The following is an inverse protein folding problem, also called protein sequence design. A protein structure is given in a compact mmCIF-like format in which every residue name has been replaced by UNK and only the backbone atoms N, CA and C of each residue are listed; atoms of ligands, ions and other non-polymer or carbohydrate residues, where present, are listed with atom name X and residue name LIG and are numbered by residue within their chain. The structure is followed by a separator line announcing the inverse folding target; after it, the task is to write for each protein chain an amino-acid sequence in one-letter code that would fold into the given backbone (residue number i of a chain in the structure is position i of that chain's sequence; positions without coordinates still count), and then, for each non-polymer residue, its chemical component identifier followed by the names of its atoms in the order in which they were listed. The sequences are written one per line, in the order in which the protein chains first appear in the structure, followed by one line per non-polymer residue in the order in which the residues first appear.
data_IF_747761574104
#
_entry.id   IF_747761574104
#
_cell.length_a   1.000
_cell.length_b   1.000
_cell.length_c   1.000
_cell.angle_alpha   90.00
_cell.angle_beta   90.00
_cell.angle_gamma   90.00
#
_symmetry.space_group_name_H-M   'P 1'
#
loop_
_entity.id
_entity.type
_entity.pdbx_description
1 polymer ?
#
# COMPACT_ATOMS: atom_id res chain seq x y z
N UNK A 1 11.18 -25.20 6.68
CA UNK A 1 10.36 -23.84 6.39
C UNK A 1 10.94 -22.81 7.65
N UNK A 2 11.13 -21.80 7.58
CA UNK A 2 11.71 -21.04 8.62
C UNK A 2 10.10 -20.41 9.08
N UNK A 3 9.40 -20.50 9.84
CA UNK A 3 8.31 -20.47 10.71
C UNK A 3 8.93 -18.70 11.00
N UNK A 4 8.68 -17.52 10.24
CA UNK A 4 8.65 -16.37 10.01
C UNK A 4 7.38 -15.37 11.00
N UNK A 5 6.14 -16.47 11.03
CA UNK A 5 4.97 -15.45 11.88
C UNK A 5 5.10 -15.89 13.31
N UNK A 6 6.06 -16.56 13.77
CA UNK A 6 5.58 -17.10 15.10
C UNK A 6 6.52 -15.65 15.62
N UNK A 7 7.88 -15.26 15.27
CA UNK A 7 8.90 -14.26 15.90
C UNK A 7 8.17 -12.80 15.62
N UNK A 8 7.44 -12.47 15.15
CA UNK A 8 6.92 -11.40 14.25
C UNK A 8 5.81 -10.91 15.57
N UNK A 9 5.28 -11.54 16.12
CA UNK A 9 4.11 -11.44 17.24
C UNK A 9 4.63 -11.43 18.73
N UNK A 10 5.67 -11.30 18.84
CA UNK A 10 6.60 -11.35 20.19
C UNK A 10 5.97 -10.52 20.70
N UNK A 11 5.60 -10.58 21.57
CA UNK A 11 5.17 -9.16 22.93
C UNK A 11 6.36 -8.19 23.45
N UNK A 12 6.26 -7.09 23.78
CA UNK A 12 7.65 -6.68 23.66
C UNK A 12 8.86 -6.43 22.77
N UNK A 13 8.73 -7.11 21.87
CA UNK A 13 10.16 -7.16 21.03
C UNK A 13 10.05 -6.05 20.04
N UNK A 14 11.08 -5.67 19.40
CA UNK A 14 11.73 -4.40 18.69
C UNK A 14 10.06 -4.66 17.29
N UNK A 15 10.10 -6.05 16.60
CA UNK A 15 8.68 -6.12 15.88
C UNK A 15 7.84 -6.26 16.47
N UNK A 16 7.45 -6.37 17.50
CA UNK A 16 5.88 -6.51 18.22
C UNK A 16 4.64 -5.88 17.49
N UNK A 17 4.02 -6.47 16.94
CA UNK A 17 3.06 -5.85 15.54
C UNK A 17 1.92 -5.56 15.89
N UNK A 18 1.77 -6.28 17.38
CA UNK A 18 0.40 -5.82 18.03
C UNK A 18 0.38 -4.42 18.81
N UNK A 19 0.90 -4.26 18.70
CA UNK A 19 1.59 -1.87 19.56
C UNK A 19 1.69 -1.34 17.99
N UNK A 20 2.58 -2.08 17.45
CA UNK A 20 3.05 -0.96 15.49
C UNK A 20 3.62 -0.03 16.29
N UNK A 21 3.00 1.22 15.57
CA UNK A 21 3.84 2.89 15.81
C UNK A 21 3.28 3.58 17.12
N UNK A 22 2.87 2.88 18.03
CA UNK A 22 2.58 3.09 19.23
C UNK A 22 3.99 2.39 20.25
N UNK A 23 4.78 1.46 19.89
CA UNK A 23 5.70 0.87 20.51
C UNK A 23 6.58 1.96 21.22
N UNK A 24 7.56 2.08 22.11
CA UNK A 24 7.86 2.84 23.08
C UNK A 24 9.52 2.78 22.02
N UNK A 25 9.51 2.62 21.24
CA UNK A 25 10.95 2.53 20.65
C UNK A 25 10.89 3.38 19.47
N UNK A 26 9.72 3.54 18.88
CA UNK A 26 8.84 4.68 18.01
C UNK A 26 8.75 5.91 18.37
N UNK A 27 9.10 5.95 19.95
CA UNK A 27 8.50 7.58 20.23
C UNK A 27 9.45 8.29 20.26
N UNK A 28 10.51 8.30 19.94
CA UNK A 28 11.96 9.00 20.02
C UNK A 28 11.55 9.36 18.54
N UNK A 29 11.35 9.01 17.62
CA UNK A 29 11.42 9.28 16.21
C UNK A 29 10.36 9.82 15.40
N UNK A 30 10.75 11.12 14.42
CA UNK A 30 9.55 11.44 13.85
C UNK A 30 9.39 11.07 12.72
N UNK A 31 9.08 9.52 12.72
CA UNK A 31 8.53 9.17 11.73
C UNK A 31 7.48 9.58 10.34
N UNK A 32 7.42 9.60 9.34
CA UNK A 32 6.55 9.98 8.36
C UNK A 32 5.23 10.29 8.52
N UNK A 33 5.04 11.43 8.77
CA UNK A 33 3.53 11.78 8.71
C UNK A 33 2.89 12.37 7.37
N UNK A 34 1.49 12.55 7.07
CA UNK A 34 0.84 12.62 5.89
C UNK A 34 1.70 14.05 5.39
N UNK A 35 1.93 14.43 3.81
CA UNK A 35 2.60 15.65 3.39
C UNK A 35 1.70 16.24 1.90
N UNK A 36 1.94 17.30 1.72
CA UNK A 36 2.01 17.05 -0.37
C UNK A 36 3.26 18.08 -0.34
N UNK A 37 4.01 18.55 0.77
CA UNK A 37 5.19 19.18 0.54
C UNK A 37 6.46 17.86 -0.04
N UNK A 38 6.89 18.34 -1.28
CA UNK A 38 7.85 17.38 -2.13
C UNK A 38 8.74 16.67 -1.20
N UNK A 39 9.50 17.87 -0.47
CA UNK A 39 10.88 17.98 -0.03
C UNK A 39 10.72 17.01 1.26
N UNK A 40 9.51 17.48 1.80
CA UNK A 40 9.20 16.36 3.34
C UNK A 40 8.97 15.14 2.69
N UNK A 41 8.43 14.79 1.64
CA UNK A 41 8.00 13.47 1.02
C UNK A 41 9.15 12.58 0.57
N UNK A 42 10.09 13.72 0.07
CA UNK A 42 11.45 13.16 -0.42
C UNK A 42 12.67 12.09 0.57
N UNK A 43 12.55 13.38 1.86
CA UNK A 43 13.56 13.35 2.68
C UNK A 43 12.66 12.26 4.07
N UNK A 44 11.67 12.04 3.82
CA UNK A 44 10.89 10.47 4.63
C UNK A 44 11.18 9.33 3.49
N UNK A 45 11.29 9.52 2.04
CA UNK A 45 11.21 7.69 1.48
C UNK A 45 12.41 7.62 1.59
N UNK A 46 13.54 8.86 1.56
CA UNK A 46 15.10 8.16 1.62
C UNK A 46 15.32 7.98 2.87
N UNK A 47 15.10 8.51 4.14
CA UNK A 47 15.25 8.24 5.55
C UNK A 47 14.85 7.07 5.88
N UNK A 48 13.20 6.82 5.91
CA UNK A 48 12.83 5.64 6.18
C UNK A 48 11.93 4.33 4.87
N UNK A 49 12.22 4.74 3.88
CA UNK A 49 12.12 3.83 2.96
C UNK A 49 10.55 4.24 2.67
N UNK A 50 9.63 5.23 3.09
CA UNK A 50 8.17 5.18 3.15
C UNK A 50 7.94 6.69 3.34
N UNK A 51 6.81 7.00 2.76
CA UNK A 51 6.37 8.34 2.82
C UNK A 51 4.65 8.41 2.76
N UNK A 52 3.87 9.46 3.35
CA UNK A 52 2.60 9.78 3.46
C UNK A 52 1.93 10.82 2.65
N UNK A 53 1.23 10.03 1.25
CA UNK A 53 1.01 11.43 0.66
C UNK A 53 -0.43 11.86 1.35
N UNK A 54 -0.62 13.02 1.36
CA UNK A 54 -2.45 13.23 1.50
C UNK A 54 -3.10 13.98 1.02
N UNK A 55 -4.64 13.46 0.61
CA UNK A 55 -4.93 14.08 -0.54
C UNK A 55 -4.91 13.71 -1.63
N UNK A 56 -4.90 12.31 -1.75
CA UNK A 56 -3.50 11.87 -3.27
C UNK A 56 -5.22 11.26 -3.96
N UNK A 57 -6.50 11.49 -3.15
CA UNK A 57 -7.64 11.18 -4.44
C UNK A 57 -8.92 12.15 -3.82
N UNK A 58 -9.55 12.82 -4.42
CA UNK A 58 -10.73 13.54 -4.05
C UNK A 58 -11.65 11.88 -3.03
N UNK A 59 -12.81 12.78 -2.54
CA UNK A 59 -13.53 11.72 -2.04
C UNK A 59 -14.70 11.10 -2.75
N UNK A 60 -15.02 11.97 -4.09
CA UNK A 60 -15.53 11.07 -5.38
C UNK A 60 -14.79 9.89 -6.02
N UNK A 61 -13.60 10.27 -6.48
CA UNK A 61 -13.03 9.10 -7.02
C UNK A 61 -12.86 7.95 -5.52
N UNK A 62 -12.39 8.15 -4.62
CA UNK A 62 -12.60 7.01 -3.42
C UNK A 62 -13.51 6.10 -3.41
N UNK A 63 -14.77 6.89 -2.97
CA UNK A 63 -16.33 6.43 -2.83
C UNK A 63 -16.44 5.42 -4.38
N UNK A 64 -16.46 6.07 -5.78
CA UNK A 64 -16.70 5.07 -7.01
C UNK A 64 -15.30 4.34 -6.82
N UNK A 65 -14.52 4.23 -7.11
CA UNK A 65 -12.99 3.06 -6.35
C UNK A 65 -13.69 1.66 -5.86
N UNK A 66 -14.02 2.34 -4.11
CA UNK A 66 -14.74 1.69 -3.54
C UNK A 66 -16.18 0.70 -3.55
N UNK A 67 -16.70 1.35 -4.39
CA UNK A 67 -18.15 1.20 -5.05
C UNK A 67 -17.36 -0.20 -5.95
N UNK A 68 -17.05 0.11 -6.65
CA UNK A 68 -16.44 -0.77 -7.86
C UNK A 68 -15.63 -2.00 -7.57
N UNK A 69 -14.76 -1.96 -6.59
CA UNK A 69 -13.87 -2.86 -5.71
C UNK A 69 -15.06 -3.82 -5.26
N UNK A 70 -16.27 -3.31 -4.33
CA UNK A 70 -16.79 -4.38 -4.10
C UNK A 70 -18.31 -5.23 -5.07
N UNK A 71 -18.28 -4.04 -5.83
CA UNK A 71 -19.30 -5.06 -6.67
C UNK A 71 -18.35 -5.99 -7.87
N UNK A 72 -17.16 -5.58 -7.73
CA UNK A 72 -16.05 -6.60 -8.61
C UNK A 72 -16.00 -8.09 -8.07
N UNK A 73 -15.66 -8.09 -6.68
CA UNK A 73 -15.63 -8.69 -5.73
C UNK A 73 -16.65 -9.22 -5.36
N UNK A 74 -17.77 -9.42 -5.46
CA UNK A 74 -19.35 -9.89 -5.34
C UNK A 74 -19.36 -10.81 -6.61
N UNK A 75 -19.12 -9.86 -7.80
CA UNK A 75 -19.57 -10.19 -9.67
C UNK A 75 -18.29 -11.63 -9.52
N UNK A 76 -16.99 -11.24 -8.64
CA UNK A 76 -16.15 -12.99 -8.96
C UNK A 76 -16.24 -14.16 -7.94
N UNK A 77 -16.60 -13.55 -6.90
CA UNK A 77 -17.40 -14.10 -5.86
C UNK A 77 -18.79 -15.44 -6.78
N UNK A 78 -19.80 -14.59 -7.04
CA UNK A 78 -20.73 -15.20 -7.51
C UNK A 78 -20.16 -16.58 -9.04
N UNK A 79 -19.79 -15.65 -9.48
CA UNK A 79 -18.69 -16.58 -10.91
C UNK A 79 -17.49 -17.51 -10.40
N UNK A 80 -17.03 -17.68 -9.55
CA UNK A 80 -16.96 -18.96 -8.82
C UNK A 80 -14.96 -18.20 -8.93
N UNK A 81 -14.70 -17.18 -9.46
CA UNK A 81 -13.42 -17.23 -9.58
C UNK A 81 -12.56 -16.41 -8.51
N UNK A 82 -13.41 -15.65 -7.90
CA UNK A 82 -12.84 -15.26 -6.21
C UNK A 82 -11.24 -15.51 -5.98
N UNK A 83 -10.14 -14.75 -6.07
CA UNK A 83 -9.01 -15.40 -5.80
C UNK A 83 -9.27 -15.00 -4.13
N UNK A 84 -9.09 -16.09 -3.52
CA UNK A 84 -8.92 -16.12 -1.66
C UNK A 84 -8.08 -16.53 -1.65
N UNK A 85 -7.59 -15.08 -0.01
CA UNK A 85 -6.39 -15.31 0.52
C UNK A 85 -6.58 -15.32 1.78
N UNK A 86 -5.34 -15.98 3.02
CA UNK A 86 -6.16 -15.90 4.38
C UNK A 86 -6.49 -14.53 4.90
N UNK A 87 -6.05 -13.42 4.04
CA UNK A 87 -6.65 -12.29 4.97
C UNK A 87 -7.80 -11.54 3.96
N UNK A 88 -8.39 -12.37 3.25
CA UNK A 88 -9.81 -12.00 2.45
C UNK A 88 -9.77 -12.43 1.18
N UNK A 89 -9.90 -11.52 0.07
CA UNK A 89 -9.94 -11.76 -1.32
C UNK A 89 -9.14 -10.44 -2.05
N UNK A 90 -8.34 -11.00 -3.03
CA UNK A 90 -7.69 -10.02 -4.18
C UNK A 90 -8.37 -9.90 -5.32
N UNK A 91 -8.63 -8.64 -6.11
CA UNK A 91 -9.03 -8.43 -7.28
C UNK A 91 -7.55 -7.96 -7.81
N UNK A 92 -7.24 -8.83 -9.13
CA UNK A 92 -6.17 -7.96 -9.93
C UNK A 92 -6.67 -7.71 -10.98
N UNK A 93 -5.56 -6.79 -11.39
CA UNK A 93 -5.56 -6.12 -12.90
C UNK A 93 -7.00 -5.44 -13.02
N UNK A 94 -7.29 -4.88 -11.74
CA UNK A 94 -7.71 -3.58 -11.65
C UNK A 94 -8.18 -2.48 -12.83
N UNK A 95 -6.65 -2.20 -13.14
CA UNK A 95 -6.70 -1.69 -14.89
C UNK A 95 -7.77 -1.75 -15.68
N UNK A 96 -8.18 -3.49 -15.54
CA UNK A 96 -8.92 -3.74 -16.70
C UNK A 96 -10.55 -3.91 -16.52
N UNK A 97 -10.99 -3.32 -14.86
CA UNK A 97 -12.04 -3.40 -14.25
C UNK A 97 -12.94 -2.04 -13.99
N UNK A 98 -12.42 -1.28 -14.69
CA UNK A 98 -13.22 0.33 -14.22
C UNK A 98 -12.13 1.22 -14.82
N UNK A 99 -12.99 2.17 -14.98
CA UNK A 99 -12.39 3.40 -15.76
C UNK A 99 -11.57 4.60 -14.41
N UNK A 100 -12.36 4.50 -13.13
CA UNK A 100 -12.28 4.79 -11.84
C UNK A 100 -9.99 4.21 -11.72
N UNK A 101 -9.91 2.65 -12.05
CA UNK A 101 -8.88 3.01 -11.49
C UNK A 101 -7.27 3.18 -12.74
N UNK A 102 -7.98 3.85 -13.98
CA UNK A 102 -6.95 4.55 -14.88
C UNK A 102 -6.17 5.61 -14.09
N UNK A 103 -6.63 5.71 -13.17
CA UNK A 103 -6.06 6.91 -12.34
C UNK A 103 -4.69 7.11 -12.38
N UNK A 104 -4.27 5.20 -11.98
CA UNK A 104 -2.73 5.15 -11.19
C UNK A 104 -1.86 5.25 -12.18
N UNK A 105 -2.32 4.80 -13.63
CA UNK A 105 -1.35 4.99 -14.79
C UNK A 105 -1.40 5.80 -15.44
N UNK A 106 -2.60 6.97 -15.78
CA UNK A 106 -2.72 7.94 -16.34
C UNK A 106 -2.33 9.16 -15.71
N UNK A 107 -1.41 9.87 -16.43
CA UNK A 107 -1.13 11.13 -16.21
C UNK A 107 -2.10 12.34 -16.77
N UNK A 108 -3.38 12.37 -15.88
CA UNK A 108 -4.40 13.32 -16.28
C UNK A 108 -4.57 14.23 -15.39
N UNK A 109 -4.54 15.63 -16.35
CA UNK A 109 -4.42 16.70 -15.00
C UNK A 109 -5.67 16.86 -14.06
N UNK A 110 -6.65 16.25 -14.49
CA UNK A 110 -8.09 16.51 -13.48
C UNK A 110 -7.55 15.07 -12.45
N UNK A 111 -6.87 14.23 -12.75
CA UNK A 111 -6.15 13.65 -11.26
C UNK A 111 -5.34 14.03 -10.10
N UNK A 112 -5.30 15.26 -10.75
CA UNK A 112 -3.48 16.05 -10.49
C UNK A 112 -3.72 16.22 -8.62
N UNK A 113 -4.65 15.58 -7.48
CA UNK A 113 -4.27 15.80 -6.09
C UNK A 113 -2.77 15.09 -5.83
N UNK A 114 -3.13 13.94 -6.13
CA UNK A 114 -1.49 13.04 -6.43
C UNK A 114 -0.81 12.48 -7.31
N UNK A 115 -1.67 12.81 -8.43
CA UNK A 115 -0.83 12.11 -9.84
C UNK A 115 0.52 12.63 -10.18
N UNK A 116 0.38 13.92 -10.00
CA UNK A 116 2.09 14.90 -10.70
C UNK A 116 3.44 14.23 -9.33
N UNK A 117 2.85 14.58 -8.34
CA UNK A 117 3.59 14.46 -6.73
C UNK A 117 4.35 12.95 -6.91
N UNK A 118 2.63 11.71 -7.09
CA UNK A 118 3.42 10.78 -6.83
C UNK A 118 4.26 10.45 -7.76
N UNK A 119 4.24 10.60 -9.15
CA UNK A 119 4.36 10.27 -10.03
C UNK A 119 6.36 10.66 -9.59
N UNK A 120 6.52 11.83 -9.51
CA UNK A 120 7.83 12.77 -9.15
C UNK A 120 8.07 11.50 -8.27
N UNK A 121 7.79 11.12 -7.37
CA UNK A 121 8.62 10.69 -6.28
C UNK A 121 9.30 9.06 -6.54
N UNK A 122 8.06 8.41 -7.50
CA UNK A 122 8.40 7.34 -8.36
C UNK A 122 9.67 7.18 -8.92
N UNK A 123 9.70 8.42 -10.09
CA UNK A 123 10.69 8.69 -11.02
C UNK A 123 11.68 8.62 -10.08
N UNK A 124 11.95 9.88 -9.15
CA UNK A 124 13.05 10.34 -8.10
C UNK A 124 13.56 8.81 -8.18
N UNK A 125 12.95 7.95 -7.38
CA UNK A 125 13.14 6.06 -6.47
C UNK A 125 13.63 5.33 -7.86
N UNK A 126 13.03 5.28 -8.84
CA UNK A 126 13.47 4.20 -10.16
C UNK A 126 14.05 4.61 -11.33
N UNK A 127 13.80 5.65 -11.64
CA UNK A 127 14.75 6.59 -12.75
C UNK A 127 13.68 6.99 -13.74
N UNK A 128 13.99 7.27 -14.76
CA UNK A 128 12.24 7.51 -15.94
C UNK A 128 12.41 6.28 -16.79
N UNK A 129 11.47 5.80 -16.94
CA UNK A 129 10.88 5.27 -17.89
C UNK A 129 10.12 3.66 -17.39
N UNK A 130 10.13 3.94 -15.89
CA UNK A 130 9.42 2.75 -14.79
C UNK A 130 7.84 2.50 -15.64
N UNK A 131 7.27 0.93 -15.10
CA UNK A 131 6.21 0.53 -15.54
C UNK A 131 5.37 0.47 -14.15
N UNK A 132 4.08 0.45 -14.43
CA UNK A 132 3.26 0.05 -13.57
C UNK A 132 2.71 -1.47 -13.98
N UNK A 133 3.16 -2.75 -13.26
CA UNK A 133 3.66 -4.01 -13.53
C UNK A 133 2.56 -4.36 -12.73
N UNK A 134 1.32 -4.14 -11.92
CA UNK A 134 0.53 -4.51 -10.94
C UNK A 134 -0.43 -3.69 -10.36
N UNK A 135 -1.60 -3.17 -10.61
CA UNK A 135 -2.82 -2.80 -9.69
C UNK A 135 -3.60 -4.08 -9.25
N UNK A 136 -3.47 -3.91 -7.85
CA UNK A 136 -4.53 -5.14 -7.15
C UNK A 136 -5.37 -4.37 -5.93
N UNK A 137 -6.70 -4.45 -6.09
CA UNK A 137 -7.62 -4.14 -4.64
C UNK A 137 -7.54 -5.49 -3.72
N UNK A 138 -6.89 -5.46 -2.23
CA UNK A 138 -6.86 -6.41 -1.78
C UNK A 138 -8.03 -6.19 -0.95
N UNK A 139 -8.95 -6.90 -0.69
CA UNK A 139 -9.92 -6.60 1.01
C UNK A 139 -9.64 -7.47 2.02
N UNK A 140 -9.34 -7.07 2.89
CA UNK A 140 -9.28 -7.47 4.40
C UNK A 140 -11.23 -7.84 4.83
N UNK A 141 -11.11 -9.75 5.26
CA UNK A 141 -12.59 -9.65 5.88
C UNK A 141 -12.47 -10.01 7.46
N UNK A 142 -13.74 -10.29 7.86
CA UNK A 142 -14.01 -10.16 9.08
C UNK A 142 -13.47 -11.71 9.66
N UNK A 143 -12.36 -11.97 10.42
CA UNK A 143 -11.50 -12.83 10.23
C UNK A 143 -10.37 -13.33 9.57
N UNK A 144 -9.68 -12.48 8.93
CA UNK A 144 -8.57 -12.89 7.93
C UNK A 144 -7.73 -12.57 8.99
N UNK A 145 -6.60 -13.51 8.59
CA UNK A 145 -4.99 -13.60 8.84
C UNK A 145 -4.33 -12.44 8.75
N UNK A 146 -3.44 -11.52 9.66
CA UNK A 146 -2.86 -11.02 9.12
C UNK A 146 -1.62 -11.78 8.37
N UNK A 147 -0.95 -10.98 7.10
CA UNK A 147 0.03 -11.25 6.18
C UNK A 147 1.41 -11.26 7.72
N UNK A 148 2.15 -12.10 6.68
CA UNK A 148 3.43 -11.76 7.53
C UNK A 148 4.05 -10.32 7.23
N UNK A 149 5.43 -10.03 7.84
CA UNK A 149 5.98 -9.28 7.22
C UNK A 149 6.81 -9.99 6.28
N UNK A 150 7.26 -9.06 5.24
CA UNK A 150 7.89 -9.53 3.63
C UNK A 150 8.68 -7.81 3.40
N UNK A 151 9.27 -8.72 2.26
CA UNK A 151 9.95 -7.66 1.20
C UNK A 151 9.22 -7.81 -0.07
N UNK A 152 8.37 -6.97 -0.62
CA UNK A 152 7.65 -6.63 -2.03
C UNK A 152 9.03 -6.79 -2.97
N UNK A 153 9.84 -6.51 -2.36
CA UNK A 153 11.28 -6.64 -3.93
C UNK A 153 11.94 -7.84 -3.35
N UNK A 154 11.34 -9.04 -4.60
CA UNK A 154 11.68 -10.37 -3.84
C UNK A 154 12.96 -11.09 -4.51
N UNK A 155 14.08 -10.59 -5.22
CA UNK A 155 15.30 -10.98 -5.51
C UNK A 155 16.29 -10.35 -5.67
N UNK A 156 16.44 -8.62 -5.22
CA UNK A 156 17.44 -7.80 -5.08
C UNK A 156 18.49 -8.09 -3.62
N UNK A 157 18.65 -9.09 -3.64
CA UNK A 157 19.67 -9.12 -2.37
C UNK A 157 20.85 -8.34 -2.57
N UNK A 158 21.16 -7.92 -3.91
CA UNK A 158 22.64 -6.77 -3.84
C UNK A 158 22.15 -5.80 -4.33
N UNK A 159 20.86 -5.13 -4.44
CA UNK A 159 20.30 -4.17 -5.63
C UNK A 159 20.85 -2.70 -4.54
N UNK A 160 21.69 -2.20 -4.62
CA UNK A 160 21.61 -0.72 -3.55
C UNK A 160 20.86 0.22 -3.82
N UNK A 161 19.84 0.47 -5.34
CA UNK A 161 18.73 1.08 -5.56
C UNK A 161 17.65 0.40 -5.84
N UNK A 162 16.40 0.82 -4.99
CA UNK A 162 15.62 0.63 -5.42
C UNK A 162 14.81 0.05 -6.49
N UNK A 163 14.47 -1.17 -6.60
CA UNK A 163 13.81 -1.60 -8.40
C UNK A 163 12.04 -1.77 -8.31
N UNK A 164 11.48 -1.41 -7.21
CA UNK A 164 10.19 -1.27 -7.00
C UNK A 164 9.37 -0.50 -6.22
N UNK A 165 8.61 0.84 -6.42
CA UNK A 165 8.13 0.90 -5.59
C UNK A 165 6.24 1.13 -5.22
N UNK A 166 5.67 0.66 -4.34
CA UNK A 166 4.63 0.21 -3.74
C UNK A 166 3.91 1.03 -3.29
N UNK A 167 2.60 1.46 -4.06
CA UNK A 167 1.73 2.34 -4.01
C UNK A 167 0.48 2.10 -2.94
N UNK A 168 -0.01 2.30 -1.26
CA UNK A 168 -0.94 1.83 -0.96
C UNK A 168 -1.88 3.08 -0.98
N UNK A 169 -3.58 2.81 -1.22
CA UNK A 169 -4.38 3.54 -1.46
C UNK A 169 -5.29 2.96 -0.77
N UNK A 170 -6.05 3.75 0.68
CA UNK A 170 -6.42 3.13 1.16
C UNK A 170 -7.76 3.66 0.53
N UNK A 171 -9.09 2.93 0.23
CA UNK A 171 -10.25 3.20 -0.05
C UNK A 171 -11.38 3.49 0.90
N UNK A 172 -10.88 2.80 2.46
CA UNK A 172 -11.82 2.87 3.15
C UNK A 172 -10.49 3.26 4.52
N UNK A 173 -11.51 3.86 5.82
CA UNK A 173 -10.52 3.90 6.54
C UNK A 173 -9.98 2.93 7.21
N UNK A 174 -8.81 2.72 7.71
CA UNK A 174 -7.77 1.45 7.80
C UNK A 174 -6.92 1.72 9.32
N UNK A 175 -6.83 0.50 10.89
CA UNK A 175 -6.71 1.12 11.67
C UNK A 175 -5.97 -0.28 11.85
N UNK A 176 -5.19 -0.67 12.73
CA UNK A 176 -4.77 -1.88 13.89
C UNK A 176 -5.99 -3.15 13.76
N UNK A 177 -6.75 -2.65 14.20
CA UNK A 177 -8.34 -3.60 13.54
C UNK A 177 -8.93 -4.33 12.47
N UNK A 178 -8.73 -3.34 11.03
CA UNK A 178 -8.94 -2.97 9.99
C UNK A 178 -8.09 -4.00 8.72
N UNK A 179 -7.37 -4.21 9.23
CA UNK A 179 -6.23 -4.96 8.91
C UNK A 179 -5.59 -3.81 7.44
N UNK A 180 -4.90 -2.62 8.74
CA UNK A 180 -4.20 -1.25 7.99
C UNK A 180 -2.34 -2.25 8.06
N UNK A 181 -2.09 -1.70 6.80
CA UNK A 181 -0.65 -1.86 6.38
C UNK A 181 0.43 -1.87 7.94
N UNK A 182 1.12 -2.69 8.49
CA UNK A 182 2.70 -2.15 9.15
C UNK A 182 3.66 -2.11 8.43
N UNK A 183 4.61 -1.16 8.66
CA UNK A 183 5.37 -0.67 8.22
C UNK A 183 6.96 -0.77 8.73
N UNK A 184 8.30 -1.73 8.84
CA UNK A 184 9.10 -1.48 9.41
C UNK A 184 10.24 -0.43 8.90
N UNK A 185 10.52 0.74 9.31
CA UNK A 185 11.16 2.04 8.45
C UNK A 185 12.67 0.94 8.65
#
# INVERSE_FOLDING_TARGET
QRDWGAWQFKPGSYYDTTVGAKHAYWREYDLPKPSRDIDRLRGDLLRWGYCKVVDALSTEQVMAMRQRVLEQAEGEKLAGIAQRTPSGQNINCCVNKGRCFELFIEQHPSIAQGGPLVEQLVTEALGPGWICTSLIAALSLRGGVPQALHQDQGNALDSRSPMTVNILTPITDVDETTGGTLLIP
#
